data_IF_552945772041
#
_entry.id   IF_552945772041
#
_cell.length_a   1.000
_cell.length_b   1.000
_cell.length_c   1.000
_cell.angle_alpha   90.00
_cell.angle_beta   90.00
_cell.angle_gamma   90.00
#
_symmetry.space_group_name_H-M   'P 1'
#
loop_
_entity.id
_entity.type
_entity.pdbx_description
1 polymer ?
#
# COMPACT_ATOMS: atom_id res chain seq x y z
N UNK A 1 -21.49 -50.30 -28.72
CA UNK A 1 -20.24 -51.28 -29.11
C UNK A 1 -19.74 -51.41 -27.50
N UNK A 2 -19.10 -52.19 -26.88
CA UNK A 2 -18.60 -52.76 -26.05
C UNK A 2 -17.48 -52.04 -25.20
N UNK A 3 -17.41 -51.57 -23.92
CA UNK A 3 -17.04 -52.82 -23.08
C UNK A 3 -15.66 -52.57 -22.98
N UNK A 4 -15.12 -52.44 -21.41
CA UNK A 4 -15.37 -52.70 -20.07
C UNK A 4 -14.02 -52.87 -19.09
N UNK A 5 -14.12 -52.45 -18.22
CA UNK A 5 -13.77 -52.99 -16.99
C UNK A 5 -11.66 -52.96 -16.85
N UNK A 6 -11.14 -53.07 -15.41
CA UNK A 6 -11.21 -53.59 -14.41
C UNK A 6 -10.41 -52.80 -13.15
N UNK A 7 -11.14 -52.32 -12.18
CA UNK A 7 -10.39 -52.56 -10.61
C UNK A 7 -11.18 -52.32 -9.59
N UNK A 8 -11.55 -53.71 -9.89
CA UNK A 8 -12.34 -53.44 -8.66
C UNK A 8 -12.35 -54.53 -7.57
N UNK A 9 -12.25 -54.58 -6.21
CA UNK A 9 -12.11 -55.82 -5.56
C UNK A 9 -10.98 -56.05 -4.62
N UNK A 10 -11.59 -55.40 -3.00
CA UNK A 10 -11.18 -56.52 -1.46
C UNK A 10 -12.33 -56.30 -0.61
N UNK A 11 -13.69 -56.69 -0.85
CA UNK A 11 -13.73 -57.99 -0.35
C UNK A 11 -12.74 -57.97 1.02
N UNK A 12 -13.78 -58.73 2.01
CA UNK A 12 -15.23 -58.93 2.16
C UNK A 12 -15.13 -59.26 3.61
N UNK A 13 -16.65 -59.01 4.16
CA UNK A 13 -17.07 -59.73 5.91
C UNK A 13 -16.21 -60.22 7.22
N UNK A 14 -16.72 -59.91 7.76
CA UNK A 14 -17.31 -60.49 9.26
C UNK A 14 -18.42 -60.00 9.85
N UNK A 15 -19.78 -60.96 9.51
CA UNK A 15 -20.23 -62.22 9.98
C UNK A 15 -21.22 -61.72 11.49
N UNK A 16 -22.24 -62.07 10.88
CA UNK A 16 -23.24 -62.83 12.12
C UNK A 16 -23.64 -62.60 13.74
N UNK A 17 -24.40 -62.70 14.38
CA UNK A 17 -25.96 -63.03 13.91
C UNK A 17 -27.03 -62.31 15.53
N UNK A 18 -27.84 -62.74 15.32
CA UNK A 18 -29.39 -62.78 16.49
C UNK A 18 -29.38 -63.70 17.15
N UNK A 19 -29.82 -63.24 18.58
CA UNK A 19 -30.77 -64.08 19.44
C UNK A 19 -31.62 -62.97 20.45
N UNK A 20 -32.80 -62.71 20.30
CA UNK A 20 -33.94 -64.16 20.94
C UNK A 20 -33.97 -63.78 22.19
N UNK A 21 -35.36 -62.79 23.02
CA UNK A 21 -36.12 -63.52 23.90
C UNK A 21 -37.57 -62.74 24.45
N UNK A 22 -38.51 -63.24 23.79
CA UNK A 22 -40.22 -62.92 24.60
C UNK A 22 -40.30 -63.03 25.63
N UNK A 23 -41.43 -61.82 25.79
CA UNK A 23 -42.43 -62.65 25.88
C UNK A 23 -43.67 -61.73 26.86
N UNK A 24 -45.14 -61.78 25.97
CA UNK A 24 -46.33 -61.65 26.25
C UNK A 24 -46.67 -60.10 27.35
N UNK A 25 -48.38 -60.05 27.42
CA UNK A 25 -49.53 -60.12 26.91
C UNK A 25 -50.02 -58.92 26.55
N UNK A 26 -51.16 -58.92 25.50
CA UNK A 26 -52.52 -59.12 25.14
C UNK A 26 -53.23 -58.10 26.18
N UNK A 27 -54.14 -57.65 24.99
CA UNK A 27 -55.49 -57.18 25.54
C UNK A 27 -55.99 -56.21 26.36
N UNK A 28 -56.51 -55.00 25.88
CA UNK A 28 -57.88 -54.91 25.42
C UNK A 28 -58.24 -53.22 24.87
N UNK A 29 -59.56 -53.33 24.62
CA UNK A 29 -60.01 -52.14 23.66
C UNK A 29 -60.48 -50.82 24.90
N UNK A 30 -60.11 -49.42 24.05
CA UNK A 30 -61.20 -48.66 24.02
C UNK A 30 -62.16 -47.78 25.20
N UNK A 31 -62.60 -46.40 25.12
CA UNK A 31 -63.13 -45.29 24.41
C UNK A 31 -62.49 -43.71 24.69
N UNK A 32 -63.10 -43.45 23.37
CA UNK A 32 -63.00 -41.52 23.24
C UNK A 32 -63.14 -41.11 24.40
N UNK A 33 -62.52 -39.58 25.05
CA UNK A 33 -63.28 -38.84 25.29
C UNK A 33 -62.55 -37.23 24.87
N UNK A 34 -63.07 -36.07 24.09
CA UNK A 34 -62.34 -34.81 23.50
C UNK A 34 -62.22 -34.37 24.72
N UNK A 35 -61.34 -33.57 24.87
CA UNK A 35 -60.50 -32.18 25.35
C UNK A 35 -60.34 -31.27 24.51
N UNK A 36 -61.02 -30.04 24.30
CA UNK A 36 -60.40 -28.99 23.63
C UNK A 36 -59.40 -28.24 24.73
N UNK A 37 -58.53 -27.89 23.80
CA UNK A 37 -57.45 -27.11 24.81
C UNK A 37 -57.68 -25.61 24.33
N UNK A 38 -58.17 -25.15 25.11
CA UNK A 38 -58.66 -23.54 25.24
C UNK A 38 -57.32 -22.79 24.97
N UNK A 39 -56.85 -21.96 23.48
CA UNK A 39 -55.85 -21.28 23.30
C UNK A 39 -56.36 -19.92 23.87
N UNK A 40 -55.73 -19.43 24.95
CA UNK A 40 -56.06 -17.83 25.28
C UNK A 40 -55.28 -17.02 24.69
N UNK A 41 -55.76 -15.80 23.70
CA UNK A 41 -54.67 -15.01 23.11
C UNK A 41 -54.38 -14.26 24.36
N UNK A 42 -52.32 -14.47 24.64
CA UNK A 42 -52.00 -13.30 25.03
C UNK A 42 -51.60 -11.94 24.58
N UNK A 43 -52.76 -11.09 24.79
CA UNK A 43 -52.41 -9.82 24.63
C UNK A 43 -51.47 -9.05 24.86
N UNK A 44 -50.45 -8.52 24.37
CA UNK A 44 -48.79 -7.75 25.39
C UNK A 44 -49.25 -6.73 24.59
N UNK A 45 -49.95 -5.92 25.36
CA UNK A 45 -49.54 -4.11 25.34
C UNK A 45 -48.26 -3.76 26.12
N UNK A 46 -47.43 -2.70 25.22
CA UNK A 46 -46.53 -2.07 25.00
C UNK A 46 -46.12 -1.54 26.35
N UNK A 47 -45.66 -1.78 27.47
CA UNK A 47 -45.52 -1.34 28.44
C UNK A 47 -44.32 0.04 28.20
N UNK A 48 -45.10 1.18 29.22
CA UNK A 48 -44.10 2.08 28.88
C UNK A 48 -43.37 2.36 29.98
N UNK A 49 -42.55 1.44 30.63
CA UNK A 49 -41.36 1.03 31.38
C UNK A 49 -40.19 0.94 30.42
N UNK A 50 -40.58 0.01 29.30
CA UNK A 50 -39.21 -0.14 28.35
C UNK A 50 -38.70 1.06 27.45
N UNK A 51 -39.62 2.15 27.28
CA UNK A 51 -39.47 2.93 26.26
C UNK A 51 -38.09 3.71 26.41
N UNK A 52 -37.69 4.23 28.00
CA UNK A 52 -36.56 4.33 28.09
C UNK A 52 -35.16 3.83 27.49
N UNK A 53 -35.42 2.50 28.22
CA UNK A 53 -34.54 1.56 27.41
C UNK A 53 -33.85 1.27 26.08
N UNK A 54 -35.35 1.61 25.40
CA UNK A 54 -35.62 1.64 24.18
C UNK A 54 -34.52 2.86 23.33
N UNK A 55 -34.96 3.95 24.16
CA UNK A 55 -34.16 4.84 23.34
C UNK A 55 -32.96 5.17 24.16
N UNK A 56 -32.27 4.89 24.83
CA UNK A 56 -30.81 4.41 25.52
C UNK A 56 -30.23 3.63 24.89
N UNK A 57 -30.71 2.75 24.05
CA UNK A 57 -29.88 1.69 23.28
C UNK A 57 -29.76 2.20 22.15
N UNK A 58 -31.30 2.80 21.38
CA UNK A 58 -31.26 3.68 20.29
C UNK A 58 -29.74 4.70 20.07
N UNK A 59 -29.50 5.53 20.99
CA UNK A 59 -28.67 6.42 21.11
C UNK A 59 -27.50 6.03 21.48
N UNK A 60 -27.13 4.92 21.69
CA UNK A 60 -25.47 4.30 21.87
C UNK A 60 -25.65 3.60 20.42
N UNK A 61 -26.53 3.56 19.83
CA UNK A 61 -26.32 2.53 18.15
C UNK A 61 -25.77 3.82 17.63
N UNK A 62 -26.59 4.88 17.20
CA UNK A 62 -26.42 6.23 16.56
C UNK A 62 -24.87 6.95 17.17
N UNK A 63 -24.89 7.16 18.19
CA UNK A 63 -23.39 7.67 18.88
C UNK A 63 -22.20 6.81 18.04
N UNK A 64 -22.59 5.58 18.01
CA UNK A 64 -21.58 4.34 17.55
C UNK A 64 -21.26 4.49 16.09
N UNK A 65 -22.01 4.67 15.03
CA UNK A 65 -22.64 5.19 13.70
C UNK A 65 -21.54 6.78 13.65
N UNK A 66 -22.36 7.35 14.10
CA UNK A 66 -21.48 9.09 14.10
C UNK A 66 -20.04 8.83 14.40
N UNK A 67 -19.61 7.80 15.60
CA UNK A 67 -18.25 7.41 15.83
C UNK A 67 -17.09 6.98 15.00
N UNK A 68 -18.08 6.25 14.28
CA UNK A 68 -17.45 5.02 12.92
C UNK A 68 -17.20 6.00 11.61
N UNK A 69 -18.34 7.27 11.85
CA UNK A 69 -18.36 8.08 10.40
C UNK A 69 -17.15 9.01 10.64
N UNK A 70 -16.51 9.78 11.71
CA UNK A 70 -16.25 10.67 11.72
C UNK A 70 -14.61 10.53 12.61
N UNK A 71 -14.30 9.56 12.23
CA UNK A 71 -13.29 8.69 12.89
C UNK A 71 -11.97 8.95 11.70
N UNK A 72 -12.58 8.52 10.02
CA UNK A 72 -12.17 8.91 9.07
C UNK A 72 -11.82 10.40 8.61
N UNK A 73 -12.26 11.07 8.99
CA UNK A 73 -11.74 12.68 8.39
C UNK A 73 -10.69 13.32 9.88
N UNK A 74 -11.52 12.72 10.96
CA UNK A 74 -10.52 13.34 12.38
C UNK A 74 -9.23 12.52 12.17
N UNK A 75 -9.43 11.02 11.83
CA UNK A 75 -7.56 10.88 11.26
C UNK A 75 -6.94 11.40 10.16
N UNK A 76 -7.24 11.74 9.12
CA UNK A 76 -7.19 12.36 8.02
C UNK A 76 -6.20 14.02 8.42
N UNK A 77 -6.91 14.54 9.41
CA UNK A 77 -7.09 15.84 9.82
C UNK A 77 -5.76 15.61 10.91
N UNK A 78 -5.74 14.60 11.92
CA UNK A 78 -4.22 13.81 12.66
C UNK A 78 -2.97 13.83 11.77
N UNK A 79 -3.24 12.74 10.66
CA UNK A 79 -2.00 12.09 10.02
C UNK A 79 -1.88 13.89 8.88
N UNK A 80 -2.71 14.40 8.53
CA UNK A 80 -1.86 15.87 7.70
C UNK A 80 -1.34 16.95 8.64
N UNK A 81 -1.50 16.95 10.05
CA UNK A 81 -1.24 17.69 10.89
C UNK A 81 0.48 17.07 11.78
N UNK A 82 0.40 15.73 11.81
CA UNK A 82 1.75 15.54 12.23
C UNK A 82 2.55 14.76 11.41
N UNK A 83 1.80 14.17 9.90
CA UNK A 83 3.13 13.77 8.95
C UNK A 83 2.54 12.20 9.27
N UNK A 84 1.73 11.48 9.69
CA UNK A 84 1.96 10.61 10.14
C UNK A 84 2.20 9.31 9.29
N UNK A 85 3.19 8.37 8.49
CA UNK A 85 2.87 7.30 7.60
C UNK A 85 2.67 7.94 5.94
N UNK A 86 3.90 9.20 5.82
CA UNK A 86 4.05 9.66 4.78
C UNK A 86 3.13 10.49 4.61
N UNK A 87 1.63 10.87 4.91
CA UNK A 87 1.28 11.67 4.26
C UNK A 87 1.94 13.46 4.09
N UNK A 88 1.71 14.31 3.25
CA UNK A 88 2.68 14.83 3.33
C UNK A 88 2.04 16.31 4.12
N UNK A 89 2.21 16.98 5.10
CA UNK A 89 1.90 17.90 5.94
C UNK A 89 1.75 18.69 4.25
N UNK A 90 0.24 19.48 4.42
CA UNK A 90 0.11 20.48 3.86
C UNK A 90 0.77 22.22 3.86
N UNK A 91 1.99 21.38 3.98
CA UNK A 91 3.12 22.72 3.99
C UNK A 91 3.14 23.26 2.87
N UNK A 92 2.25 23.94 2.11
CA UNK A 92 2.94 24.33 0.87
C UNK A 92 4.17 25.73 1.12
N UNK A 93 4.91 25.84 2.28
CA UNK A 93 5.73 26.06 2.58
C UNK A 93 7.05 25.49 2.12
N UNK A 94 6.99 24.20 1.97
CA UNK A 94 8.27 22.95 1.53
C UNK A 94 8.61 23.66 0.61
N UNK A 95 7.99 23.43 -0.56
CA UNK A 95 8.66 24.24 -1.61
C UNK A 95 8.17 25.49 -2.16
N UNK A 96 8.00 26.60 -0.91
CA UNK A 96 7.50 27.91 -0.79
C UNK A 96 9.09 28.80 -1.76
N UNK A 97 8.93 29.77 -2.37
CA UNK A 97 10.02 30.37 -2.71
C UNK A 97 10.60 31.12 -1.62
N UNK A 98 10.38 31.04 -0.67
CA UNK A 98 11.20 31.67 0.39
C UNK A 98 12.09 30.18 1.07
N UNK A 99 11.71 28.94 0.66
CA UNK A 99 13.49 28.25 1.10
C UNK A 99 14.07 27.94 -0.10
N UNK A 100 13.68 28.40 -1.71
CA UNK A 100 14.62 28.72 -2.76
C UNK A 100 15.75 29.76 -2.61
N UNK A 101 16.27 30.31 -1.43
CA UNK A 101 16.66 31.34 -1.32
C UNK A 101 18.36 30.36 -1.08
N UNK A 102 19.10 31.01 -1.68
CA UNK A 102 20.72 30.11 -1.60
C UNK A 102 21.22 30.90 -0.04
N UNK A 103 21.58 30.10 0.75
CA UNK A 103 22.32 30.22 1.87
C UNK A 103 23.45 30.66 1.73
N UNK A 104 23.89 31.63 1.08
CA UNK A 104 25.54 32.04 0.42
C UNK A 104 26.89 32.01 1.28
N UNK A 105 26.08 32.39 2.69
CA UNK A 105 27.18 32.07 3.88
C UNK A 105 26.91 30.90 4.45
N UNK A 106 26.98 29.66 4.05
CA UNK A 106 26.37 28.27 4.57
C UNK A 106 27.96 27.44 3.51
N UNK A 107 27.90 26.17 4.06
CA UNK A 107 28.83 25.37 4.19
C UNK A 107 28.16 24.95 2.86
N UNK A 108 29.03 24.50 1.59
CA UNK A 108 28.78 23.72 0.11
C UNK A 108 28.96 22.35 0.20
N UNK A 109 27.95 21.63 0.24
CA UNK A 109 27.37 20.09 -0.09
C UNK A 109 28.10 19.44 -1.62
N UNK A 110 28.87 18.81 -1.30
CA UNK A 110 28.88 17.67 -2.55
C UNK A 110 27.85 16.67 -2.26
N UNK A 111 27.21 17.44 -3.55
CA UNK A 111 26.24 15.79 -4.74
C UNK A 111 27.15 14.76 -5.67
N UNK A 112 27.12 13.71 -4.92
CA UNK A 112 27.78 13.02 -6.48
C UNK A 112 26.34 12.01 -6.49
N UNK A 113 26.41 11.93 -7.98
CA UNK A 113 25.29 11.06 -9.04
C UNK A 113 26.33 9.68 -9.09
N UNK A 114 25.51 8.27 -8.86
CA UNK A 114 25.57 7.08 -9.36
C UNK A 114 24.97 6.67 -10.07
N UNK A 115 25.09 5.87 -11.30
CA UNK A 115 23.89 5.32 -12.06
C UNK A 115 24.18 3.40 -12.15
N UNK A 116 23.10 2.92 -12.19
CA UNK A 116 23.39 1.57 -12.07
C UNK A 116 22.07 1.09 -13.19
N UNK A 117 22.45 0.13 -13.93
CA UNK A 117 21.57 -0.89 -14.39
C UNK A 117 21.02 -2.03 -14.49
N UNK A 118 20.56 -3.01 -14.21
CA UNK A 118 19.87 -4.43 -13.98
C UNK A 118 20.24 -4.90 -15.41
N UNK A 119 21.37 -6.05 -15.30
CA UNK A 119 21.70 -6.83 -16.35
C UNK A 119 20.37 -7.61 -17.41
N UNK A 120 19.25 -7.56 -16.96
CA UNK A 120 18.15 -7.38 -17.92
C UNK A 120 17.64 -6.30 -18.80
N UNK A 121 18.34 -5.41 -18.89
CA UNK A 121 18.11 -3.94 -19.63
C UNK A 121 19.55 -3.58 -19.93
N UNK A 122 19.71 -3.88 -21.43
CA UNK A 122 20.66 -3.42 -22.12
C UNK A 122 20.95 -2.38 -22.72
N UNK A 123 21.14 -1.24 -21.38
CA UNK A 123 21.00 0.22 -21.66
C UNK A 123 22.21 0.64 -21.00
N UNK A 124 22.63 1.56 -21.49
CA UNK A 124 23.89 2.62 -20.84
C UNK A 124 23.86 3.46 -20.27
N UNK A 125 23.72 3.69 -18.73
CA UNK A 125 23.01 4.74 -18.11
C UNK A 125 23.71 5.61 -17.35
N UNK A 126 24.58 6.55 -17.79
CA UNK A 126 25.12 7.47 -16.89
C UNK A 126 24.46 8.95 -16.60
N UNK A 127 25.86 9.54 -15.71
CA UNK A 127 25.48 10.63 -16.00
C UNK A 127 26.41 11.53 -15.85
N UNK A 128 25.82 12.71 -16.83
CA UNK A 128 27.06 13.92 -17.59
C UNK A 128 27.89 14.04 -16.58
N UNK A 129 27.77 14.42 -15.17
CA UNK A 129 28.41 15.02 -14.18
C UNK A 129 28.58 13.82 -13.16
N UNK A 130 29.84 13.74 -12.30
CA UNK A 130 29.72 12.81 -11.51
C UNK A 130 29.73 13.29 -9.93
N UNK A 131 30.24 14.94 -9.70
CA UNK A 131 30.35 15.45 -8.43
C UNK A 131 29.63 16.85 -8.78
N UNK A 132 28.88 17.47 -8.22
CA UNK A 132 28.83 19.19 -8.00
C UNK A 132 28.36 19.41 -7.01
N UNK A 133 29.08 20.78 -6.50
CA UNK A 133 28.64 21.70 -4.96
C UNK A 133 27.78 22.63 -5.35
N UNK A 134 26.78 22.59 -4.31
CA UNK A 134 25.52 23.13 -3.98
C UNK A 134 25.33 23.51 -2.92
N UNK A 135 25.19 25.00 -2.28
CA UNK A 135 24.74 25.60 -1.04
C UNK A 135 23.17 24.99 -0.98
N UNK A 136 22.63 24.68 0.76
CA UNK A 136 21.53 24.74 0.88
C UNK A 136 20.74 25.68 0.23
N UNK A 137 19.17 25.71 -0.04
CA UNK A 137 18.45 26.56 -0.75
C UNK A 137 18.82 26.51 -2.23
N UNK A 138 20.00 26.52 -3.17
CA UNK A 138 20.61 26.47 -4.13
C UNK A 138 19.92 25.38 -4.93
N UNK A 139 18.79 25.83 -6.14
CA UNK A 139 18.75 24.86 -6.98
C UNK A 139 19.73 24.36 -8.12
N UNK A 140 19.79 23.29 -8.41
CA UNK A 140 20.69 22.69 -9.23
C UNK A 140 19.95 21.83 -10.41
N UNK A 141 20.49 21.95 -11.74
CA UNK A 141 19.68 21.00 -12.42
C UNK A 141 20.92 20.21 -13.30
N UNK A 142 21.17 18.79 -13.54
CA UNK A 142 21.98 17.83 -14.04
C UNK A 142 21.36 16.96 -14.58
N UNK A 143 21.77 16.48 -16.16
CA UNK A 143 21.64 15.88 -16.62
C UNK A 143 21.97 13.94 -16.55
N UNK A 144 21.49 12.64 -16.76
CA UNK A 144 21.81 11.52 -17.32
C UNK A 144 21.20 11.45 -18.70
N UNK A 145 22.70 10.84 -18.91
CA UNK A 145 22.71 10.08 -20.36
C UNK A 145 21.54 8.23 -20.62
N UNK A 146 20.61 7.99 -20.66
CA UNK A 146 20.35 7.03 -21.54
C UNK A 146 20.37 6.32 -23.01
N UNK A 147 21.24 5.08 -22.64
CA UNK A 147 21.68 4.99 -24.43
C UNK A 147 20.77 3.43 -24.31
N UNK A 148 19.65 2.80 -25.31
CA UNK A 148 19.66 1.85 -25.58
C UNK A 148 20.82 1.03 -26.69
N UNK A 149 21.11 -0.33 -25.99
CA UNK A 149 21.63 -1.02 -26.99
C UNK A 149 20.84 -2.09 -27.43
N UNK A 150 19.53 -2.31 -26.97
CA UNK A 150 18.68 -3.33 -27.91
C UNK A 150 18.15 -2.92 -29.47
N UNK A 151 18.12 -4.19 -29.52
CA UNK A 151 17.27 -4.45 -31.25
C UNK A 151 15.77 -4.31 -31.37
N UNK A 152 15.32 -4.49 -29.77
CA UNK A 152 13.94 -3.98 -30.06
C UNK A 152 13.42 -2.96 -29.14
N UNK A 153 12.63 -2.13 -29.01
CA UNK A 153 11.91 -1.20 -27.99
C UNK A 153 11.85 -1.97 -26.90
N UNK A 154 12.39 -1.50 -25.62
CA UNK A 154 12.46 -1.88 -24.75
C UNK A 154 11.81 -0.99 -23.39
N UNK A 155 11.08 -0.55 -22.61
CA UNK A 155 10.69 -0.01 -20.91
C UNK A 155 11.41 -0.82 -19.74
N UNK A 156 12.18 0.99 -19.44
CA UNK A 156 12.83 0.87 -18.15
C UNK A 156 11.64 1.68 -17.21
N UNK A 157 12.29 1.30 -15.86
CA UNK A 157 11.37 1.83 -15.00
C UNK A 157 12.41 1.86 -14.08
N UNK A 158 13.03 3.36 -13.59
CA UNK A 158 13.90 3.95 -12.55
C UNK A 158 13.58 4.10 -11.28
N UNK A 159 14.70 3.66 -10.48
CA UNK A 159 14.29 4.12 -8.71
C UNK A 159 15.95 4.60 -8.32
N UNK A 160 15.54 5.54 -7.47
CA UNK A 160 16.29 6.34 -6.67
C UNK A 160 16.40 5.90 -4.94
N UNK A 161 18.22 6.03 -4.80
CA UNK A 161 18.30 6.42 -3.14
C UNK A 161 18.69 7.74 -2.67
N UNK A 162 18.88 8.19 -1.95
CA UNK A 162 19.64 9.35 -1.49
C UNK A 162 20.33 8.58 -0.24
N UNK A 163 21.66 8.72 -0.18
CA UNK A 163 22.62 8.34 0.87
C UNK A 163 23.59 9.72 1.64
N UNK A 164 23.68 9.62 2.83
CA UNK A 164 23.11 9.05 3.86
C UNK A 164 21.87 9.26 4.13
N UNK A 165 20.66 8.19 4.31
CA UNK A 165 19.46 8.48 4.09
C UNK A 165 19.05 9.16 5.27
N UNK A 166 19.34 10.02 6.31
CA UNK A 166 19.04 11.01 6.99
C UNK A 166 19.16 12.02 6.35
N UNK A 167 20.05 12.34 5.52
CA UNK A 167 20.20 13.71 4.61
C UNK A 167 19.12 13.88 3.59
N UNK A 168 18.38 12.28 3.27
CA UNK A 168 17.20 12.60 1.99
C UNK A 168 16.09 13.07 2.36
N UNK A 169 15.66 13.28 3.48
CA UNK A 169 14.44 14.48 3.93
C UNK A 169 14.21 15.85 3.45
N UNK A 170 15.41 15.92 3.18
CA UNK A 170 16.11 17.61 3.35
C UNK A 170 16.61 17.75 1.50
N UNK A 171 16.67 16.60 1.38
CA UNK A 171 16.78 16.72 -0.37
C UNK A 171 15.77 16.28 -1.40
N UNK A 172 15.30 17.56 -1.86
CA UNK A 172 13.81 18.07 -2.44
C UNK A 172 14.40 17.54 -3.95
N UNK A 173 13.63 16.92 -4.55
CA UNK A 173 13.78 16.27 -6.13
C UNK A 173 12.70 16.54 -6.47
N UNK A 174 12.45 17.59 -7.58
CA UNK A 174 11.10 18.61 -8.10
C UNK A 174 10.90 17.91 -9.30
N UNK A 175 12.03 17.35 -10.19
CA UNK A 175 11.38 16.56 -11.13
C UNK A 175 12.10 15.08 -11.72
N UNK A 176 11.43 13.91 -11.61
CA UNK A 176 11.64 12.57 -11.57
C UNK A 176 11.47 11.70 -12.24
N UNK A 177 11.88 11.35 -13.12
CA UNK A 177 11.86 10.23 -14.42
C UNK A 177 11.58 8.76 -13.71
N UNK A 178 11.58 8.80 -12.66
CA UNK A 178 11.31 7.63 -11.60
C UNK A 178 10.34 7.31 -11.52
N UNK A 179 9.62 7.72 -11.88
CA UNK A 179 7.92 6.99 -11.65
C UNK A 179 7.27 6.96 -13.13
N UNK A 180 7.95 6.98 -14.24
CA UNK A 180 7.37 7.35 -15.26
C UNK A 180 7.87 6.04 -16.16
N UNK A 181 7.81 5.36 -17.04
CA UNK A 181 7.92 3.92 -17.27
C UNK A 181 8.79 4.87 -18.83
N UNK A 182 9.92 4.25 -19.25
CA UNK A 182 10.74 5.24 -20.34
C UNK A 182 10.75 4.47 -21.49
N UNK A 183 10.22 4.46 -22.34
CA UNK A 183 10.53 3.59 -23.41
C UNK A 183 11.57 4.37 -24.35
N UNK A 184 12.71 3.29 -24.64
CA UNK A 184 13.55 3.79 -25.71
C UNK A 184 13.62 2.85 -26.74
N UNK A 185 13.49 3.17 -27.71
CA UNK A 185 13.85 2.74 -29.61
C UNK A 185 15.34 1.93 -29.48
N UNK A 186 15.21 1.18 -30.23
CA UNK A 186 16.88 0.81 -30.70
C UNK A 186 17.65 1.66 -30.84
N UNK A 187 18.99 1.97 -30.17
CA UNK A 187 20.15 2.46 -30.94
C UNK A 187 19.68 4.32 -30.07
N UNK A 188 18.79 4.27 -29.76
CA UNK A 188 17.93 5.92 -29.42
C UNK A 188 18.63 6.46 -27.91
N UNK A 189 19.35 7.74 -28.30
CA UNK A 189 19.78 8.74 -26.91
C UNK A 189 19.17 9.12 -26.52
N UNK A 190 18.83 9.47 -25.09
CA UNK A 190 18.06 10.49 -24.39
C UNK A 190 18.35 10.74 -23.12
N UNK A 191 18.69 12.52 -22.94
CA UNK A 191 18.83 13.01 -21.70
C UNK A 191 18.46 13.36 -20.80
N UNK A 192 18.31 12.97 -19.77
CA UNK A 192 17.06 13.16 -18.70
C UNK A 192 17.23 13.76 -17.62
N UNK A 193 16.78 14.83 -17.86
CA UNK A 193 16.98 15.91 -16.37
C UNK A 193 16.79 15.65 -14.80
N UNK A 194 17.57 16.14 -14.13
CA UNK A 194 17.15 15.91 -13.29
C UNK A 194 17.49 17.20 -12.31
N UNK A 195 16.21 17.53 -11.64
CA UNK A 195 15.23 19.25 -10.85
C UNK A 195 16.13 19.04 -9.37
N UNK A 196 16.77 19.30 -8.66
CA UNK A 196 17.06 19.02 -7.38
C UNK A 196 17.43 20.54 -6.61
N UNK A 197 17.03 20.75 -5.05
CA UNK A 197 17.63 21.20 -3.94
C UNK A 197 17.93 20.94 -2.63
N UNK A 198 18.53 20.98 -1.65
CA UNK A 198 19.07 20.90 -0.06
C UNK A 198 18.08 21.75 0.24
N UNK A 199 17.23 21.33 0.68
CA UNK A 199 16.35 22.45 2.10
C UNK A 199 17.14 23.33 2.74
N UNK A 200 17.24 24.27 3.04
CA UNK A 200 17.84 24.94 4.00
C UNK A 200 17.82 24.54 5.09
N UNK A 201 16.78 24.08 5.73
CA UNK A 201 16.86 23.32 7.24
C UNK A 201 17.92 21.99 8.01
N UNK A 202 18.61 21.86 6.58
CA UNK A 202 19.45 21.04 6.47
C UNK A 202 20.93 21.83 7.92
N UNK A 203 20.43 22.57 7.84
CA UNK A 203 21.77 23.68 8.66
C UNK A 203 21.67 23.46 9.86
N UNK A 204 19.92 23.18 10.41
CA UNK A 204 19.62 23.93 12.10
C UNK A 204 20.07 22.31 12.19
N UNK A 205 19.48 21.44 11.19
CA UNK A 205 19.77 20.53 11.87
C UNK A 205 21.26 19.94 12.49
N UNK A 206 21.26 19.11 14.14
CA UNK A 206 22.74 18.86 14.81
C UNK A 206 23.37 17.36 14.07
N UNK A 207 22.63 16.89 13.62
CA UNK A 207 22.76 15.57 13.20
C UNK A 207 23.23 15.68 12.06
N UNK A 208 23.04 16.62 10.97
CA UNK A 208 23.49 17.05 9.80
C UNK A 208 25.06 18.04 9.31
N UNK A 209 25.41 18.65 10.67
CA UNK A 209 26.22 19.27 10.72
C UNK A 209 27.66 18.11 9.73
N UNK A 210 27.70 16.69 10.34
CA UNK A 210 28.65 16.24 9.73
C UNK A 210 28.68 15.53 8.55
N UNK A 211 27.31 15.95 7.61
CA UNK A 211 27.37 15.21 6.07
C UNK A 211 27.51 16.32 4.97
N UNK A 212 29.10 16.49 4.49
CA UNK A 212 29.52 16.96 3.50
C UNK A 212 28.97 16.25 2.06
N UNK A 213 28.79 14.83 2.16
CA UNK A 213 28.11 14.39 0.68
C UNK A 213 27.21 13.66 0.68
N UNK A 214 26.35 13.97 -0.06
CA UNK A 214 25.38 13.80 -0.47
C UNK A 214 25.23 12.65 -1.62
N UNK A 215 25.21 11.31 -1.64
CA UNK A 215 24.80 10.50 -3.03
C UNK A 215 23.50 10.22 -3.60
N UNK A 216 23.38 10.46 -4.56
CA UNK A 216 22.18 9.97 -5.65
C UNK A 216 22.83 9.01 -5.78
N UNK A 217 22.04 7.65 -5.72
CA UNK A 217 21.91 6.36 -6.67
C UNK A 217 20.82 6.61 -7.26
N UNK A 218 20.18 6.49 -8.95
CA UNK A 218 19.74 5.86 -9.52
C UNK A 218 19.66 4.41 -9.87
N UNK A 219 18.78 3.38 -10.15
CA UNK A 219 18.88 2.22 -10.67
C UNK A 219 17.89 1.70 -11.69
N UNK A 220 18.22 1.59 -13.41
CA UNK A 220 17.05 1.27 -14.15
C UNK A 220 16.83 -0.28 -13.86
N UNK A 221 15.35 -0.39 -14.17
CA UNK A 221 15.12 -1.98 -14.06
C UNK A 221 14.27 -2.30 -15.40
N UNK A 222 14.02 -3.16 -15.72
CA UNK A 222 13.60 -3.28 -17.47
C UNK A 222 12.27 -4.17 -16.93
N UNK A 223 10.51 -2.77 -17.05
CA UNK A 223 9.64 -3.27 -16.79
C UNK A 223 9.04 -4.39 -16.85
N UNK A 224 9.31 -4.88 -17.79
CA UNK A 224 8.69 -6.38 -18.86
C UNK A 224 8.95 -7.35 -17.29
N UNK A 225 9.97 -7.53 -16.90
CA UNK A 225 10.69 -8.34 -15.93
C UNK A 225 9.57 -8.30 -14.54
N UNK A 226 9.55 -6.57 -14.06
CA UNK A 226 8.78 -6.53 -13.20
C UNK A 226 7.31 -6.86 -12.91
N UNK A 227 7.06 -8.24 -13.45
CA UNK A 227 5.34 -8.44 -13.71
C UNK A 227 4.68 -9.01 -12.43
N UNK A 228 5.78 -8.74 -11.15
CA UNK A 228 5.00 -8.82 -9.71
C UNK A 228 4.97 -8.06 -8.90
N UNK A 229 5.63 -6.58 -9.26
CA UNK A 229 5.39 -5.64 -8.63
C UNK A 229 4.03 -4.64 -9.04
N UNK A 230 3.05 -4.48 -8.03
CA UNK A 230 2.15 -4.02 -8.16
C UNK A 230 2.27 -2.59 -8.83
N UNK A 231 1.65 -1.86 -9.43
CA UNK A 231 1.86 -0.39 -9.67
C UNK A 231 1.50 0.95 -8.45
N UNK A 232 2.34 2.02 -8.32
CA UNK A 232 1.59 2.72 -7.53
C UNK A 232 0.55 3.67 -8.02
N UNK A 233 -0.45 3.29 -7.26
CA UNK A 233 -1.84 4.26 -8.32
C UNK A 233 -1.45 5.53 -7.69
N UNK A 234 -1.22 6.13 -8.63
CA UNK A 234 -1.17 7.81 -8.83
C UNK A 234 -2.90 7.99 -8.59
N UNK A 235 -2.80 8.54 -7.34
CA UNK A 235 -3.95 9.22 -6.87
C UNK A 235 -4.43 10.67 -7.83
N UNK A 236 -4.94 10.35 -9.14
CA UNK A 236 -5.11 12.15 -9.80
C UNK A 236 -5.93 12.77 -8.70
N UNK A 237 -5.86 13.99 -7.76
CA UNK A 237 -6.55 14.84 -7.57
C UNK A 237 -7.40 15.61 -8.38
N UNK A 238 -8.81 15.05 -8.15
CA UNK A 238 -9.66 16.64 -8.95
C UNK A 238 -10.20 17.02 -7.84
#
# INVERSE_FOLDING_TARGET
>A
MFKSNLCQRRLIEHAFRPIYRNRLWRRQQLPIQKRTLMTSPQNKGWSQENISAGMYTASIFIFMLGLSYAAVPLYRLFCASTGFNGTPVIDAERFGPDRLVPQTKSRRIRVTFESNTSDTLPWSFKPELREIYVVPGETALTFYKAKSRAKQDIIGIATYNVTPYRAGSYFNKIQCFCFEEQKLSPEEEVDMPVFFFIDPDFLEDPLMKDVNTITLSYTFFNSQHAKGLKPVQQQHVE
#
